data_IF_026421092880
#
_entry.id   IF_026421092880
#
_cell.length_a   1.000
_cell.length_b   1.000
_cell.length_c   1.000
_cell.angle_alpha   90.00
_cell.angle_beta   90.00
_cell.angle_gamma   90.00
#
_symmetry.space_group_name_H-M   'P 1'
#
loop_
_entity.id
_entity.type
_entity.pdbx_description
1 polymer ?
#
# COMPACT_ATOMS: atom_id res chain seq x y z
N UNK A 1 17.75 -0.09 -17.78
CA UNK A 1 17.95 0.70 -16.51
C UNK A 1 16.65 1.75 -16.31
N UNK A 2 16.37 2.28 -16.67
CA UNK A 2 14.92 2.92 -16.28
C UNK A 2 14.02 1.76 -15.71
N UNK A 3 13.46 1.01 -16.64
CA UNK A 3 12.60 -0.05 -16.61
C UNK A 3 12.55 -0.62 -15.01
N UNK A 4 13.75 -1.14 -14.72
CA UNK A 4 13.78 -2.00 -13.71
C UNK A 4 13.56 -0.69 -12.13
N UNK A 5 13.63 0.27 -12.48
CA UNK A 5 13.80 1.45 -11.14
C UNK A 5 12.15 2.07 -11.29
N UNK A 6 11.89 2.05 -12.82
CA UNK A 6 10.27 2.10 -12.51
C UNK A 6 9.09 1.17 -11.89
N UNK A 7 9.80 -0.05 -12.20
CA UNK A 7 9.11 -1.22 -11.74
C UNK A 7 9.15 -1.25 -9.64
N UNK A 8 9.97 -1.03 -9.87
CA UNK A 8 10.76 -0.68 -8.09
C UNK A 8 9.53 0.42 -7.11
N UNK A 9 9.58 1.70 -7.90
CA UNK A 9 8.43 2.56 -7.46
C UNK A 9 7.44 1.98 -7.72
N UNK A 10 7.41 1.60 -8.71
CA UNK A 10 5.51 0.55 -8.27
C UNK A 10 5.40 0.03 -7.47
N UNK A 11 6.16 -1.18 -6.79
CA UNK A 11 6.24 -1.85 -5.88
C UNK A 11 5.95 -1.34 -5.08
N UNK A 12 6.92 -0.14 -4.24
CA UNK A 12 6.47 0.49 -3.08
C UNK A 12 6.30 1.57 -3.31
N UNK A 13 5.16 2.13 -3.82
CA UNK A 13 4.02 3.06 -4.09
C UNK A 13 3.01 2.45 -3.84
N UNK A 14 2.94 0.69 -4.04
CA UNK A 14 1.82 -0.07 -3.80
C UNK A 14 2.09 -0.85 -2.61
N UNK A 15 2.99 -0.68 -2.11
CA UNK A 15 3.18 -1.05 -0.77
C UNK A 15 2.71 -0.06 0.06
N UNK A 16 3.36 1.34 -0.04
CA UNK A 16 3.03 2.41 0.80
C UNK A 16 1.42 2.31 0.15
N UNK A 17 0.75 2.55 -0.30
CA UNK A 17 -1.14 2.34 -0.76
C UNK A 17 -1.98 1.02 0.51
N UNK A 18 -0.97 0.03 0.90
CA UNK A 18 -1.44 -0.79 1.71
C UNK A 18 -1.14 -0.79 3.12
N UNK A 19 -0.90 -0.04 3.47
CA UNK A 19 -0.83 1.08 4.52
C UNK A 19 -1.96 2.33 4.81
N UNK A 20 -1.93 2.99 3.41
CA UNK A 20 -2.64 4.53 3.39
C UNK A 20 -3.45 4.35 1.85
N UNK A 21 -3.86 4.20 1.50
CA UNK A 21 -4.78 4.56 -0.33
C UNK A 21 -4.12 5.82 -0.53
N UNK A 22 -4.65 7.05 -0.01
CA UNK A 22 -4.46 8.49 -0.77
C UNK A 22 -3.20 8.98 -0.13
N UNK A 23 -2.28 8.67 0.57
CA UNK A 23 -1.31 9.53 0.98
C UNK A 23 -0.51 8.70 -0.37
N UNK A 24 0.34 7.73 -0.63
CA UNK A 24 1.20 7.76 -1.86
C UNK A 24 0.42 8.22 -3.03
N UNK A 25 -0.55 8.34 -3.17
CA UNK A 25 -1.36 8.98 -4.08
C UNK A 25 -0.95 10.50 -4.35
N UNK A 26 -1.57 11.31 -3.02
CA UNK A 26 -0.66 12.53 -3.12
C UNK A 26 0.50 12.79 -3.23
N UNK A 27 1.29 12.26 -3.28
CA UNK A 27 3.17 11.85 -2.63
C UNK A 27 3.68 11.60 -4.43
N UNK A 28 2.96 11.01 -5.28
CA UNK A 28 2.80 10.94 -6.63
C UNK A 28 2.67 11.59 -7.42
N UNK A 29 1.25 12.01 -6.96
CA UNK A 29 0.82 13.68 -7.81
C UNK A 29 1.49 14.82 -7.75
N UNK A 30 2.15 14.94 -6.18
CA UNK A 30 3.22 16.39 -5.91
C UNK A 30 4.74 15.96 -6.94
N UNK A 31 5.21 14.77 -6.95
CA UNK A 31 6.38 14.47 -7.60
C UNK A 31 6.22 14.31 -9.46
N UNK A 32 4.81 13.60 -9.41
CA UNK A 32 4.68 13.73 -10.74
C UNK A 32 4.32 15.53 -11.47
N UNK A 33 3.51 16.34 -10.63
CA UNK A 33 3.54 17.65 -10.57
C UNK A 33 4.61 18.45 -10.64
N UNK A 34 5.83 18.11 -9.98
CA UNK A 34 6.77 18.82 -9.90
C UNK A 34 8.20 18.44 -11.01
N UNK A 35 7.95 17.03 -11.41
CA UNK A 35 8.66 16.98 -12.79
C UNK A 35 9.69 15.85 -12.44
N UNK A 36 9.43 15.20 -11.07
CA UNK A 36 10.46 14.54 -10.21
C UNK A 36 9.98 13.36 -10.39
N UNK A 37 8.37 12.63 -11.01
CA UNK A 37 8.00 11.46 -11.83
C UNK A 37 7.95 11.70 -13.11
N UNK A 38 8.15 10.55 -13.75
CA UNK A 38 7.41 10.16 -15.05
C UNK A 38 6.34 9.24 -14.57
N UNK A 39 5.25 9.63 -15.68
CA UNK A 39 4.20 8.77 -15.60
C UNK A 39 4.01 8.12 -17.35
N UNK A 40 3.14 7.55 -17.03
CA UNK A 40 3.05 6.51 -18.77
C UNK A 40 1.84 7.70 -19.01
N UNK A 41 2.23 7.53 -20.46
CA UNK A 41 1.17 8.44 -21.30
C UNK A 41 -0.62 8.17 -20.92
N UNK A 42 -0.91 7.46 -20.14
CA UNK A 42 -2.85 7.32 -19.73
C UNK A 42 -2.95 7.97 -18.46
N UNK A 43 -1.72 7.70 -17.73
CA UNK A 43 -1.82 8.27 -16.55
C UNK A 43 -1.50 9.81 -15.82
N UNK A 44 -0.99 10.88 -16.76
CA UNK A 44 -0.68 11.74 -16.73
C UNK A 44 -1.67 12.48 -15.59
N UNK A 45 -2.86 12.64 -15.71
CA UNK A 45 -3.45 13.38 -15.63
C UNK A 45 -3.17 12.95 -13.75
N UNK A 46 -2.81 12.30 -13.28
CA UNK A 46 -2.15 11.96 -11.61
C UNK A 46 -1.64 13.80 -11.63
N UNK A 47 -0.52 13.66 -12.36
CA UNK A 47 0.28 14.82 -12.33
C UNK A 47 -0.27 16.38 -12.43
N UNK A 48 -2.02 16.57 -12.87
CA UNK A 48 -2.47 17.94 -13.03
C UNK A 48 -2.68 18.17 -11.42
N UNK A 49 -2.92 19.66 -11.42
CA UNK A 49 -3.38 20.38 -10.62
C UNK A 49 -4.63 19.86 -10.08
N UNK A 50 -5.94 19.39 -10.59
CA UNK A 50 -6.99 19.03 -10.15
C UNK A 50 -7.03 17.83 -9.30
N UNK A 51 -5.95 16.72 -10.13
CA UNK A 51 -5.59 15.54 -9.20
C UNK A 51 -5.19 16.14 -8.10
N UNK A 52 -3.32 16.83 -7.74
CA UNK A 52 -3.24 16.98 -6.50
C UNK A 52 -3.95 17.78 -5.71
N UNK A 53 -4.88 17.89 -5.56
CA UNK A 53 -6.48 19.28 -4.84
C UNK A 53 -6.84 17.81 -4.54
N UNK A 54 -7.39 16.72 -5.51
CA UNK A 54 -8.50 16.05 -5.26
C UNK A 54 -7.64 15.06 -3.96
N UNK A 55 -6.22 14.38 -4.09
CA UNK A 55 -6.16 13.80 -3.31
C UNK A 55 -5.32 14.69 -2.33
N UNK A 56 -4.69 15.69 -1.90
CA UNK A 56 -5.09 16.67 -0.74
C UNK A 56 -5.80 16.22 0.15
N UNK A 57 -6.95 16.60 -0.34
CA UNK A 57 -8.52 16.41 0.42
C UNK A 57 -9.16 15.46 0.71
N UNK A 58 -8.65 14.39 -0.19
CA UNK A 58 -8.94 12.60 0.10
C UNK A 58 -7.94 12.21 1.27
N UNK A 59 -6.81 12.59 0.86
CA UNK A 59 -5.75 12.47 1.78
C UNK A 59 -6.30 12.79 3.58
N UNK A 60 -6.52 13.99 3.80
CA UNK A 60 -7.18 14.71 4.79
C UNK A 60 -8.43 13.99 5.31
N UNK A 61 -9.17 13.84 4.46
CA UNK A 61 -10.63 12.63 5.07
C UNK A 61 -10.19 11.40 5.38
N UNK A 62 -9.20 10.97 4.79
CA UNK A 62 -8.64 9.63 5.35
C UNK A 62 -7.78 9.58 6.79
N UNK A 63 -7.32 10.37 6.83
CA UNK A 63 -6.48 10.93 7.74
C UNK A 63 -7.64 11.40 8.77
N UNK A 64 -8.49 12.16 9.16
CA UNK A 64 -9.35 12.56 10.17
C UNK A 64 -10.46 11.15 10.42
N UNK A 65 -11.03 10.66 9.32
CA UNK A 65 -11.74 9.77 9.13
C UNK A 65 -11.33 8.36 10.50
N UNK A 66 -10.00 8.43 10.16
CA UNK A 66 -9.61 7.41 11.10
C UNK A 66 -8.99 7.42 12.67
N UNK A 67 -9.28 8.63 12.83
CA UNK A 67 -9.36 8.89 14.31
C UNK A 67 -11.10 8.48 14.85
N UNK A 68 -11.83 8.86 13.91
CA UNK A 68 -13.22 8.45 14.69
C UNK A 68 -13.50 7.18 14.51
N UNK A 69 -14.18 6.15 15.72
CA UNK A 69 -14.03 4.85 16.32
C UNK A 69 -15.61 4.07 15.64
N UNK A 70 -16.13 4.91 14.72
CA UNK A 70 -17.50 4.69 13.99
C UNK A 70 -16.90 4.57 12.49
N UNK A 71 -16.65 5.23 12.10
CA UNK A 71 -16.05 5.74 10.59
C UNK A 71 -15.01 5.03 10.09
N UNK A 72 -13.78 4.87 10.88
CA UNK A 72 -12.69 3.86 11.14
C UNK A 72 -13.06 2.10 9.91
N UNK A 73 -13.93 1.67 10.41
CA UNK A 73 -14.91 0.27 10.41
C UNK A 73 -15.40 0.56 9.07
N UNK A 74 -15.98 1.63 8.37
CA UNK A 74 -16.83 1.55 7.51
C UNK A 74 -16.00 1.86 6.76
N UNK A 75 -14.46 3.05 7.11
CA UNK A 75 -13.49 2.90 5.89
C UNK A 75 -13.01 2.16 5.45
N UNK A 76 -12.52 1.07 6.63
CA UNK A 76 -11.77 -0.23 6.57
C UNK A 76 -12.62 -0.97 5.17
N UNK A 77 -13.91 -1.60 5.69
CA UNK A 77 -14.32 -1.63 4.80
C UNK A 77 -14.43 -1.72 3.16
N UNK A 78 -13.92 -0.62 2.83
CA UNK A 78 -14.00 -0.10 1.84
C UNK A 78 -12.87 0.13 1.10
N UNK A 79 -11.71 0.27 2.21
CA UNK A 79 -10.20 0.23 1.44
C UNK A 79 -9.57 -1.01 1.35
N UNK A 80 -9.99 -2.42 2.03
CA UNK A 80 -9.43 -3.41 1.32
C UNK A 80 -9.58 -3.95 -0.09
N UNK A 81 -11.01 -3.83 -0.63
CA UNK A 81 -10.54 -4.25 -2.07
C UNK A 81 -10.13 -2.57 -3.26
N UNK A 82 -10.22 -1.51 -2.38
CA UNK A 82 -9.69 -0.06 -2.96
C UNK A 82 -8.21 -0.45 -2.83
N UNK A 83 -7.12 -0.27 -1.99
CA UNK A 83 -5.99 -0.50 -1.80
C UNK A 83 -5.46 -1.78 -2.88
N UNK A 84 -6.20 -2.53 -3.59
CA UNK A 84 -5.66 -3.67 -4.50
C UNK A 84 -5.94 -2.84 -5.84
N UNK A 85 -7.01 -2.19 -6.54
CA UNK A 85 -7.03 -1.54 -7.53
C UNK A 85 -6.26 -0.23 -7.25
N UNK A 86 -6.00 0.34 -6.24
CA UNK A 86 -4.99 1.65 -6.16
C UNK A 86 -3.43 1.12 -6.28
N UNK A 87 -3.37 0.36 -5.59
CA UNK A 87 -1.89 -1.03 -5.94
C UNK A 87 -1.43 -0.69 -7.39
N UNK A 88 -2.51 -1.63 -8.19
CA UNK A 88 -2.70 -1.67 -9.30
C UNK A 88 -2.25 -0.54 -10.33
N UNK A 89 -3.25 0.63 -9.92
CA UNK A 89 -3.38 1.86 -10.67
C UNK A 89 -2.00 2.51 -10.55
N UNK A 90 -1.25 2.51 -9.51
CA UNK A 90 -0.24 2.88 -9.09
C UNK A 90 0.99 2.31 -9.74
N UNK A 91 1.04 1.27 -9.48
CA UNK A 91 2.58 0.62 -10.58
C UNK A 91 1.99 0.39 -12.03
N UNK A 92 0.74 0.82 -12.67
CA UNK A 92 0.10 0.62 -13.92
C UNK A 92 0.64 2.09 -14.40
N UNK A 93 0.89 3.30 -13.25
CA UNK A 93 0.86 4.83 -13.65
C UNK A 93 2.61 5.04 -13.93
N UNK A 94 3.20 4.23 -13.10
CA UNK A 94 4.57 4.64 -13.40
C UNK A 94 5.66 3.66 -14.38
N UNK A 95 4.97 2.49 -14.45
CA UNK A 95 5.61 1.22 -15.51
C UNK A 95 5.07 1.93 -17.06
N UNK A 96 6.46 2.74 -17.58
CA UNK A 96 6.60 2.70 -18.82
C UNK A 96 7.41 1.94 -19.81
N UNK A 97 7.11 2.15 -21.15
CA UNK A 97 8.06 1.69 -22.10
C UNK A 97 8.11 0.06 -22.35
N UNK A 98 6.92 -0.62 -22.32
CA UNK A 98 7.13 -2.30 -22.01
C UNK A 98 5.46 -2.26 -22.82
N UNK A 99 5.73 -3.63 -23.62
CA UNK A 99 4.43 -4.41 -23.95
C UNK A 99 3.08 -3.91 -22.57
N UNK A 100 2.03 -3.68 -22.76
CA UNK A 100 0.85 -3.76 -22.50
C UNK A 100 0.69 -4.88 -21.44
N UNK A 101 0.73 -6.20 -21.83
CA UNK A 101 0.02 -7.17 -21.37
C UNK A 101 1.69 -7.59 -19.92
N UNK A 102 2.59 -6.93 -20.54
CA UNK A 102 3.75 -7.31 -19.06
C UNK A 102 3.24 -6.54 -18.12
N UNK A 103 2.90 -5.21 -18.77
CA UNK A 103 2.80 -3.74 -18.01
C UNK A 103 1.48 -4.55 -16.39
N UNK A 104 0.47 -4.85 -17.37
CA UNK A 104 -0.87 -5.21 -16.48
C UNK A 104 -0.77 -6.04 -15.41
N UNK A 105 0.22 -7.22 -16.22
CA UNK A 105 0.43 -8.46 -15.29
C UNK A 105 1.18 -8.20 -13.97
N UNK A 106 2.44 -7.03 -14.28
CA UNK A 106 3.29 -6.41 -13.38
C UNK A 106 2.36 -5.79 -12.54
N UNK A 107 1.37 -5.24 -12.84
CA UNK A 107 0.52 -4.14 -12.08
C UNK A 107 -0.41 -4.92 -11.34
N UNK A 108 -0.94 -5.89 -11.63
CA UNK A 108 -1.37 -6.81 -10.79
C UNK A 108 -1.01 -7.49 -9.97
N UNK A 109 0.04 -8.40 -10.26
CA UNK A 109 0.63 -9.30 -9.40
C UNK A 109 1.53 -8.77 -8.36
N UNK A 110 2.20 -7.53 -9.01
CA UNK A 110 3.12 -6.88 -7.93
C UNK A 110 2.60 -5.95 -7.46
N UNK A 111 1.73 -5.13 -8.17
CA UNK A 111 0.81 -4.15 -7.53
C UNK A 111 -0.30 -4.17 -6.81
N UNK A 112 -1.02 -5.27 -7.01
CA UNK A 112 -2.61 -5.17 -6.60
C UNK A 112 -1.65 -6.45 -5.39
N UNK A 113 -0.94 -7.43 -5.41
CA UNK A 113 -0.28 -8.45 -4.78
C UNK A 113 0.07 -8.06 -3.53
N UNK A 114 0.93 -6.95 -3.24
CA UNK A 114 2.07 -6.19 -2.51
C UNK A 114 0.96 -5.04 -2.11
N UNK A 115 0.25 -4.59 -1.99
CA UNK A 115 -1.17 -3.15 -1.78
C UNK A 115 -2.13 -4.14 -0.39
N UNK A 116 -2.37 -5.23 -1.38
CA UNK A 116 -3.11 -5.91 -0.65
C UNK A 116 -3.01 -7.09 0.70
N UNK A 117 -1.35 -7.71 0.29
CA UNK A 117 -0.97 -8.15 1.59
C UNK A 117 -0.48 -7.51 2.73
N UNK A 118 -0.27 -6.14 2.41
CA UNK A 118 0.15 -5.18 3.28
C UNK A 118 -1.45 -4.84 4.17
N UNK A 119 -2.09 -4.56 3.21
CA UNK A 119 -3.61 -3.79 3.68
C UNK A 119 -4.05 -5.37 4.79
N UNK A 120 -4.33 -6.33 4.22
CA UNK A 120 -4.62 -7.47 4.95
C UNK A 120 -3.85 -7.35 6.61
N UNK A 121 -2.50 -7.13 6.16
CA UNK A 121 -1.79 -7.44 7.46
C UNK A 121 -2.07 -6.41 8.59
N UNK A 122 -2.30 -5.27 7.86
CA UNK A 122 -3.14 -3.92 8.63
C UNK A 122 -4.29 -3.88 9.12
N UNK A 123 -4.57 -4.46 8.36
CA UNK A 123 -6.28 -4.87 8.85
C UNK A 123 -6.18 -5.61 9.78
N UNK A 124 -5.40 -6.79 9.77
CA UNK A 124 -5.47 -7.55 11.10
C UNK A 124 -5.40 -6.96 12.22
N UNK A 125 -3.84 -6.22 12.21
CA UNK A 125 -3.05 -5.47 13.29
C UNK A 125 -4.27 -4.71 13.88
N UNK A 126 -5.10 -3.54 13.51
CA UNK A 126 -6.83 -3.39 13.83
C UNK A 126 -7.39 -4.30 14.08
N UNK A 127 -8.10 -4.65 13.88
CA UNK A 127 -8.98 -5.69 14.37
C UNK A 127 -8.49 -6.39 15.78
N UNK A 128 -7.35 -6.92 15.75
CA UNK A 128 -6.83 -6.98 16.77
C UNK A 128 -7.02 -5.88 18.30
N UNK A 129 -6.12 -4.57 17.72
CA UNK A 129 -6.15 -3.47 18.82
C UNK A 129 -7.52 -3.29 19.12
N UNK A 130 -8.46 -2.91 18.18
CA UNK A 130 -9.92 -2.87 18.57
C UNK A 130 -10.59 -4.03 19.56
N UNK A 131 -10.27 -5.01 19.59
CA UNK A 131 -10.47 -6.80 19.92
C UNK A 131 -10.04 -6.35 21.77
N UNK A 132 -8.94 -5.60 21.97
CA UNK A 132 -8.10 -5.94 22.78
C UNK A 132 -8.32 -4.18 23.75
N UNK A 133 -8.29 -3.37 22.95
CA UNK A 133 -8.46 -1.74 23.98
C UNK A 133 -9.68 -1.41 23.73
N UNK A 134 -11.01 -2.18 22.90
CA UNK A 134 -12.17 -1.22 22.80
C UNK A 134 -11.95 -0.11 21.17
N UNK A 135 -10.65 -0.26 21.17
CA UNK A 135 -10.81 0.68 19.49
C UNK A 135 -9.53 1.76 20.02
N UNK A 136 -9.59 1.99 21.31
CA UNK A 136 -8.49 3.27 21.59
C UNK A 136 -7.08 3.36 21.37
N UNK A 137 -6.95 1.97 21.02
CA UNK A 137 -5.90 1.87 20.72
C UNK A 137 -5.55 2.49 18.54
N UNK A 138 -6.84 2.32 18.12
CA UNK A 138 -6.77 2.51 16.73
C UNK A 138 -6.09 3.99 16.23
N UNK A 139 -6.31 4.42 17.09
CA UNK A 139 -5.69 6.26 16.61
C UNK A 139 -4.21 6.38 16.28
N UNK A 140 -3.32 5.14 17.71
CA UNK A 140 -1.94 5.32 17.01
C UNK A 140 -1.04 3.97 16.25
N UNK A 141 -2.54 3.23 15.71
CA UNK A 141 -1.94 2.44 14.73
C UNK A 141 -2.26 2.98 13.45
N UNK A 142 -3.52 3.99 13.71
CA UNK A 142 -3.65 4.59 12.52
C UNK A 142 -2.22 5.92 11.83
N UNK A 143 -1.90 6.70 13.30
CA UNK A 143 -0.59 7.49 13.27
C UNK A 143 0.36 6.57 12.53
N UNK A 144 0.71 5.40 12.84
CA UNK A 144 1.77 4.67 12.25
C UNK A 144 1.42 4.11 10.91
N UNK A 145 0.61 3.62 10.21
CA UNK A 145 -0.02 3.69 9.08
C UNK A 145 0.45 4.69 8.22
N UNK A 146 -0.09 5.94 8.91
CA UNK A 146 -0.20 7.11 7.85
C UNK A 146 1.78 7.34 7.81
N UNK A 147 2.45 7.63 8.72
CA UNK A 147 3.95 7.65 8.69
C UNK A 147 4.77 6.85 7.83
N UNK A 148 4.33 5.40 8.36
CA UNK A 148 4.33 4.44 7.23
C UNK A 148 4.54 4.21 5.69
N UNK A 149 3.04 4.97 5.46
CA UNK A 149 2.74 5.48 3.63
C UNK A 149 3.49 6.45 3.29
N UNK A 150 3.93 7.61 3.83
CA UNK A 150 4.11 9.29 3.42
C UNK A 150 5.78 8.39 3.70
N UNK A 151 6.57 7.66 4.23
CA UNK A 151 8.16 7.46 4.07
C UNK A 151 7.75 6.73 2.89
N UNK A 152 7.37 5.39 3.12
CA UNK A 152 7.59 4.23 2.07
C UNK A 152 7.64 4.82 0.63
N UNK A 153 6.54 5.89 0.36
CA UNK A 153 6.32 6.51 -0.94
C UNK A 153 7.05 7.73 -1.52
N UNK A 154 7.87 8.37 0.10
CA UNK A 154 8.95 9.44 -0.11
C UNK A 154 10.53 8.25 -1.22
N UNK A 155 10.53 6.94 -0.08
CA UNK A 155 11.30 6.59 -0.67
C UNK A 155 11.40 5.81 -1.91
N UNK A 156 10.18 5.59 -2.31
CA UNK A 156 9.95 4.60 -3.16
C UNK A 156 9.88 5.53 -4.77
N UNK A 157 9.96 7.04 -4.54
CA UNK A 157 9.93 7.78 -5.74
C UNK A 157 11.45 7.90 -5.64
N UNK A 158 12.29 8.55 -4.03
CA UNK A 158 13.88 9.06 -4.37
C UNK A 158 14.95 7.79 -4.21
N UNK A 159 14.60 7.09 -3.70
CA UNK A 159 15.46 5.64 -3.15
C UNK A 159 14.87 4.24 -3.87
N UNK A 160 14.38 4.00 -4.93
CA UNK A 160 13.82 3.29 -5.18
C UNK A 160 13.90 1.99 -4.92
N UNK A 161 15.38 1.48 -4.93
CA UNK A 161 15.94 0.16 -4.15
C UNK A 161 15.88 -0.22 -2.91
N UNK A 162 16.10 0.89 -2.33
CA UNK A 162 16.04 0.97 -0.68
C UNK A 162 14.28 0.36 -0.26
N UNK A 163 12.98 1.35 -0.80
CA UNK A 163 12.01 0.76 -0.74
C UNK A 163 11.45 -0.56 -1.22
N UNK A 164 11.95 -1.08 -2.08
CA UNK A 164 11.75 -2.28 -2.32
C UNK A 164 12.58 -3.29 -1.60
N UNK A 165 13.51 -3.34 -1.03
CA UNK A 165 14.48 -3.74 -0.08
C UNK A 165 13.87 -4.28 1.41
N UNK A 166 12.55 -2.70 1.48
CA UNK A 166 12.17 -2.82 2.99
C UNK A 166 10.80 -3.33 2.46
N UNK A 167 10.17 -2.99 1.61
CA UNK A 167 8.75 -4.15 1.00
C UNK A 167 8.67 -5.31 1.16
N UNK A 168 10.10 -6.21 0.22
CA UNK A 168 10.60 -7.45 0.13
C UNK A 168 10.54 -7.94 1.71
N UNK A 169 11.32 -7.24 3.14
CA UNK A 169 11.67 -7.79 4.24
C UNK A 169 10.13 -7.72 4.87
N UNK A 170 9.71 -7.02 4.89
CA UNK A 170 7.88 -6.74 5.04
C UNK A 170 7.49 -7.82 4.86
N UNK A 171 7.55 -8.22 3.83
CA UNK A 171 6.56 -9.50 2.65
C UNK A 171 7.62 -10.98 3.89
N UNK A 172 8.39 -11.03 2.81
CA UNK A 172 9.09 -11.84 4.20
C UNK A 172 8.75 -12.36 5.37
N UNK A 173 9.01 -10.79 6.25
CA UNK A 173 8.34 -11.32 7.98
C UNK A 173 7.09 -11.72 8.19
N UNK A 174 6.00 -11.13 7.05
CA UNK A 174 4.13 -11.61 7.31
C UNK A 174 4.17 -13.08 6.92
N UNK A 175 4.76 -13.35 5.54
CA UNK A 175 5.00 -14.71 5.41
C UNK A 175 5.40 -15.51 6.60
N UNK A 176 6.81 -15.35 6.44
CA UNK A 176 7.20 -16.46 7.96
C UNK A 176 6.24 -16.55 9.16
N UNK A 177 5.76 -15.64 9.24
CA UNK A 177 4.42 -15.75 10.45
C UNK A 177 3.39 -16.42 10.18
N UNK A 178 2.87 -16.44 8.86
CA UNK A 178 2.16 -17.11 8.49
C UNK A 178 2.26 -18.58 8.54
N UNK A 179 3.54 -19.04 7.80
CA UNK A 179 3.63 -20.23 7.73
C UNK A 179 3.67 -20.79 8.92
N UNK A 180 4.50 -20.09 10.09
CA UNK A 180 5.14 -20.56 11.11
C UNK A 180 3.71 -21.19 12.05
N UNK A 181 2.63 -20.10 12.04
CA UNK A 181 1.15 -20.11 12.28
C UNK A 181 0.64 -21.58 11.86
N UNK A 182 0.68 -22.08 10.63
CA UNK A 182 -0.57 -23.30 9.93
C UNK A 182 0.40 -24.38 10.05
N UNK A 183 1.88 -24.41 10.01
CA UNK A 183 2.56 -25.71 9.65
C UNK A 183 2.93 -26.29 11.46
N UNK A 184 2.73 -25.33 11.82
CA UNK A 184 2.87 -26.21 13.71
C UNK A 184 1.45 -26.40 14.10
N UNK A 185 0.21 -26.39 13.30
CA UNK A 185 -0.99 -26.86 13.56
C UNK A 185 -1.48 -28.08 13.16
N UNK A 186 -0.40 -28.75 12.17
CA UNK A 186 -0.38 -29.87 11.46
C UNK A 186 -0.21 -30.89 12.62
N UNK A 187 1.05 -30.93 13.05
CA UNK A 187 1.99 -31.77 13.93
C UNK A 187 1.45 -31.99 15.37
N UNK A 188 -0.03 -31.77 15.13
CA UNK A 188 -0.31 -32.02 17.05
C UNK A 188 -1.58 -32.58 16.99
N UNK A 189 -2.14 -33.51 15.47
CA UNK A 189 -3.84 -34.09 15.79
C UNK A 189 -3.05 -35.31 15.51
N UNK A 190 -2.28 -35.89 15.39
CA UNK A 190 -1.98 -37.52 15.10
C UNK A 190 -1.80 -38.08 16.35
N UNK A 191 -1.44 -37.91 17.42
CA UNK A 191 -1.03 -38.34 18.90
C UNK A 191 -1.98 -38.98 19.57
N UNK A 192 -3.49 -38.30 19.27
CA UNK A 192 -4.72 -39.37 19.97
C UNK A 192 -5.45 -40.04 18.76
N UNK A 193 -5.01 -41.64 18.36
CA UNK A 193 -5.78 -42.89 17.97
C UNK A 193 -5.33 -43.81 18.85
#
# INVERSE_FOLDING_TARGET
MEFLLSVFVGVGLAAAVGFRIFIPFLIASIAAYTGNLQLSTYFNWIGTLPALITFSVATIVEIIAYYVPWLDNILDTIEHPLAVIAGIILTGSVVTDISPLIKWSLAIIAGGGVAGTIQAATGFTRFKSSALTGGTGNPVVSTVEAGSSFGLSLLAIFIPAVAVLIVALIIIWLVSIFYRKFIRKSSTSTSEE
#
